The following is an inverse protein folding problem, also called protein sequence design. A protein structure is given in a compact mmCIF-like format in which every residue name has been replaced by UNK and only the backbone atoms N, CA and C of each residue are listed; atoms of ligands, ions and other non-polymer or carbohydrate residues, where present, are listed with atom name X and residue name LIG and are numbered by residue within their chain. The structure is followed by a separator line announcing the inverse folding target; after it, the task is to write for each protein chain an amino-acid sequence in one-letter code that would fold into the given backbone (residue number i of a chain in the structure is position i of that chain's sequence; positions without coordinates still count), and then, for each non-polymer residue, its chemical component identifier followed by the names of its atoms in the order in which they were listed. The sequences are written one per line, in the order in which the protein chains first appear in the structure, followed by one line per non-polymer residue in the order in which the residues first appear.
data_IF_699837040053
#
_entry.id   IF_699837040053
#
_cell.length_a   1.000
_cell.length_b   1.000
_cell.length_c   1.000
_cell.angle_alpha   90.00
_cell.angle_beta   90.00
_cell.angle_gamma   90.00
#
_symmetry.space_group_name_H-M   'P 1'
#
loop_
_entity.id
_entity.type
_entity.pdbx_description
1 polymer ?
#
# COMPACT_ATOMS: atom_id res chain seq x y z
N UNK A 1 -2.72 -19.81 0.56
CA UNK A 1 -1.77 -18.87 1.46
C UNK A 1 -2.64 -19.25 2.74
N UNK A 2 -1.44 -19.99 3.88
CA UNK A 2 -2.22 -19.88 4.79
C UNK A 2 -2.27 -18.64 5.82
N UNK A 3 -3.49 -18.21 6.37
CA UNK A 3 -3.22 -17.54 7.44
C UNK A 3 -2.17 -17.37 8.75
N UNK A 4 -1.27 -16.21 8.09
CA UNK A 4 -0.46 -15.82 9.45
C UNK A 4 -0.89 -15.39 10.30
N UNK A 5 -1.37 -15.96 11.15
CA UNK A 5 -1.42 -15.61 12.73
C UNK A 5 0.16 -15.37 13.07
N UNK A 6 0.78 -14.50 13.09
CA UNK A 6 1.72 -13.80 13.76
C UNK A 6 1.43 -13.50 15.20
N UNK A 7 2.25 -14.11 16.20
CA UNK A 7 1.89 -13.96 17.57
C UNK A 7 1.70 -12.54 18.13
N UNK A 8 0.79 -12.34 18.89
CA UNK A 8 0.66 -10.63 19.30
C UNK A 8 1.65 -10.10 19.53
N UNK A 9 3.18 -10.17 19.61
CA UNK A 9 4.27 -9.73 19.91
C UNK A 9 5.14 -9.34 18.57
N UNK A 10 4.69 -10.01 17.16
CA UNK A 10 5.61 -9.32 16.29
C UNK A 10 4.96 -8.30 15.49
N UNK A 11 4.07 -8.35 14.90
CA UNK A 11 2.95 -7.03 14.48
C UNK A 11 1.68 -7.54 14.84
N UNK A 12 1.11 -6.63 14.82
CA UNK A 12 -0.48 -6.00 14.74
C UNK A 12 -1.19 -5.38 13.41
N UNK A 13 -1.82 -6.35 12.85
CA UNK A 13 -1.86 -6.11 11.37
C UNK A 13 -4.01 -5.93 11.79
N UNK A 14 -4.60 -4.50 11.85
CA UNK A 14 -5.97 -4.37 11.57
C UNK A 14 -6.15 -4.04 10.42
N UNK A 15 -6.76 -5.40 10.19
CA UNK A 15 -7.49 -5.59 8.85
C UNK A 15 -8.85 -5.09 9.20
N UNK A 16 -9.34 -3.76 8.77
CA UNK A 16 -10.72 -3.15 8.50
C UNK A 16 -11.64 -3.61 7.69
N UNK A 17 -11.40 -5.04 8.33
CA UNK A 17 -13.37 -6.28 7.67
C UNK A 17 -13.30 -6.33 8.59
N UNK A 18 -15.03 -6.23 8.78
CA UNK A 18 -15.63 -7.20 9.20
C UNK A 18 -15.96 -7.76 10.59
N UNK A 19 -14.39 -7.50 11.13
CA UNK A 19 -14.67 -7.78 13.20
C UNK A 19 -15.34 -7.14 14.02
N UNK A 20 -15.52 -5.60 13.57
CA UNK A 20 -16.28 -4.63 14.32
C UNK A 20 -17.93 -4.07 13.46
N UNK A 21 -18.76 -5.12 13.38
CA UNK A 21 -20.22 -4.72 13.17
C UNK A 21 -20.08 -3.31 14.00
N UNK A 22 -19.91 -2.13 13.44
CA UNK A 22 -20.17 -1.27 14.34
C UNK A 22 -20.64 -0.39 13.12
N UNK A 23 -22.04 0.08 14.35
CA UNK A 23 -23.73 0.64 13.57
C UNK A 23 -23.69 1.59 12.04
N UNK A 24 -22.97 1.31 11.32
CA UNK A 24 -22.58 1.64 9.80
C UNK A 24 -22.71 1.13 8.76
N UNK A 25 -21.86 0.01 9.32
CA UNK A 25 -21.28 -1.53 8.03
C UNK A 25 -20.41 -0.69 6.61
N UNK A 26 -19.81 0.32 7.07
CA UNK A 26 -18.85 0.64 5.90
C UNK A 26 -17.87 0.20 5.84
N UNK A 27 -17.54 -0.64 4.89
CA UNK A 27 -15.83 -0.55 4.30
C UNK A 27 -15.26 0.81 3.93
N UNK A 28 -13.92 1.28 4.83
CA UNK A 28 -13.53 2.46 4.39
C UNK A 28 -12.46 2.71 3.18
N UNK A 29 -12.63 3.40 2.78
CA UNK A 29 -12.00 3.71 0.79
C UNK A 29 -10.68 4.87 1.53
N UNK A 30 -10.15 5.01 1.35
CA UNK A 30 -9.17 5.70 1.81
C UNK A 30 -8.52 6.61 0.77
N UNK A 31 -8.36 8.02 1.28
CA UNK A 31 -8.07 9.23 0.46
C UNK A 31 -6.61 8.96 -0.54
N UNK A 32 -6.52 8.90 -1.99
CA UNK A 32 -5.46 8.78 -3.14
C UNK A 32 -5.31 7.42 -3.57
N UNK A 33 -6.21 6.17 -3.32
CA UNK A 33 -6.26 4.60 -3.78
C UNK A 33 -5.10 4.16 -2.45
N UNK A 34 -5.40 4.66 -1.33
CA UNK A 34 -4.26 3.84 -0.54
C UNK A 34 -4.93 2.48 0.07
N UNK A 35 -4.31 1.30 0.05
CA UNK A 35 -4.90 0.62 0.28
C UNK A 35 -4.17 -0.23 1.57
N UNK A 36 -3.15 0.16 1.93
CA UNK A 36 -2.88 -0.36 3.32
C UNK A 36 -1.91 1.21 3.81
N UNK A 37 -1.74 0.77 5.19
CA UNK A 37 -0.43 1.53 5.61
C UNK A 37 0.31 0.84 6.95
N UNK A 38 1.78 1.29 6.99
CA UNK A 38 2.23 0.22 8.08
C UNK A 38 3.68 1.52 8.66
N UNK A 39 3.52 0.87 10.24
CA UNK A 39 5.37 1.18 10.03
C UNK A 39 6.54 0.74 10.07
N UNK A 40 7.27 1.46 9.36
CA UNK A 40 8.59 0.36 8.86
C UNK A 40 9.65 0.57 9.88
N UNK A 41 10.27 -0.83 9.64
CA UNK A 41 10.97 -0.74 10.79
C UNK A 41 12.54 -0.56 10.21
N UNK A 42 13.72 -0.23 11.48
CA UNK A 42 14.62 0.01 11.15
C UNK A 42 15.97 -0.48 11.72
N UNK A 43 17.01 -0.91 10.79
CA UNK A 43 17.81 -1.32 11.55
C UNK A 43 19.09 -0.23 12.84
N UNK A 44 18.78 1.00 12.11
CA UNK A 44 19.57 1.75 12.76
C UNK A 44 18.59 2.92 14.11
N UNK A 45 17.67 1.66 14.47
CA UNK A 45 17.25 2.47 15.56
C UNK A 45 15.85 3.28 15.63
N UNK A 46 15.43 3.51 14.03
CA UNK A 46 14.09 4.70 14.25
C UNK A 46 12.90 3.28 15.20
N UNK A 47 12.16 4.33 15.73
CA UNK A 47 10.98 2.91 16.21
C UNK A 47 9.58 2.74 15.37
N UNK A 48 9.12 1.83 15.27
CA UNK A 48 8.41 0.81 14.21
C UNK A 48 8.61 -0.06 13.71
N UNK A 49 7.42 -0.61 13.58
CA UNK A 49 7.61 -2.22 12.45
C UNK A 49 7.65 -3.16 13.31
N UNK A 50 8.43 -4.33 13.15
CA UNK A 50 8.25 -5.64 14.05
C UNK A 50 9.04 -5.88 15.19
N UNK A 51 8.74 -6.41 16.04
CA UNK A 51 9.13 -6.86 17.57
C UNK A 51 9.09 -4.50 18.49
N UNK A 52 8.41 -3.79 17.49
CA UNK A 52 8.63 -2.95 18.67
C UNK A 52 7.34 -2.81 19.58
N UNK A 53 8.00 -2.05 21.10
CA UNK A 53 7.38 -2.05 22.19
C UNK A 53 6.67 -1.22 22.51
N UNK A 54 5.58 -1.22 23.37
CA UNK A 54 4.60 -0.21 23.52
C UNK A 54 5.26 0.72 24.41
N UNK A 55 5.57 2.18 24.06
CA UNK A 55 5.74 3.09 24.68
C UNK A 55 5.16 4.32 24.64
N UNK A 56 5.54 5.10 24.91
CA UNK A 56 5.32 6.94 25.68
C UNK A 56 6.14 7.30 23.75
N UNK A 57 5.15 8.02 23.21
CA UNK A 57 6.07 8.91 22.17
C UNK A 57 5.31 10.76 22.31
N UNK A 58 6.25 11.02 22.10
CA UNK A 58 5.82 13.14 21.88
C UNK A 58 5.54 13.01 20.32
N UNK A 59 4.33 13.90 20.18
CA UNK A 59 3.66 14.05 19.05
C UNK A 59 3.42 15.75 19.25
N UNK A 60 3.60 16.29 18.03
CA UNK A 60 3.22 17.84 18.43
C UNK A 60 1.74 17.90 17.37
N UNK A 61 0.49 18.18 17.75
CA UNK A 61 -0.43 18.35 17.63
C UNK A 61 -1.19 19.33 17.60
N UNK A 62 -1.48 20.40 16.47
CA UNK A 62 -1.82 21.58 16.64
C UNK A 62 -0.95 22.95 16.91
N UNK A 63 0.82 22.02 17.26
CA UNK A 63 1.49 22.95 17.85
C UNK A 63 1.55 22.95 20.01
N UNK A 64 1.06 22.50 19.83
CA UNK A 64 1.22 21.53 21.34
C UNK A 64 1.54 20.42 21.54
N UNK A 65 2.86 19.61 22.28
CA UNK A 65 3.01 18.43 22.93
C UNK A 65 2.69 17.47 23.50
N UNK A 66 1.65 16.99 23.02
CA UNK A 66 0.99 16.24 23.60
C UNK A 66 2.32 14.61 23.61
N UNK A 67 2.01 14.00 25.11
CA UNK A 67 2.84 12.57 25.28
C UNK A 67 1.39 11.81 25.03
N UNK A 68 1.38 10.61 24.16
CA UNK A 68 0.56 9.33 24.05
C UNK A 68 1.57 8.10 24.14
N UNK A 69 0.76 7.14 24.32
CA UNK A 69 1.50 6.00 24.41
C UNK A 69 0.61 5.28 23.14
N UNK A 70 1.69 4.12 22.48
CA UNK A 70 1.32 3.94 21.71
C UNK A 70 2.69 2.55 21.20
N UNK A 71 1.69 1.37 20.81
CA UNK A 71 2.56 0.24 19.98
C UNK A 71 3.11 1.42 17.85
N UNK A 72 3.86 0.43 17.61
CA UNK A 72 4.34 1.32 16.38
C UNK A 72 4.67 -0.29 15.50
N UNK A 73 4.31 -0.97 16.29
CA UNK A 73 4.32 -2.61 15.55
C UNK A 73 3.25 -3.14 14.43
N UNK A 74 2.80 -1.97 13.88
CA UNK A 74 1.25 -1.98 13.68
C UNK A 74 0.96 -1.65 11.83
N UNK A 75 -0.13 -2.06 11.37
CA UNK A 75 -0.03 -1.74 9.71
C UNK A 75 -1.83 -1.94 10.01
N UNK A 76 -2.56 -1.12 8.63
CA UNK A 76 -3.80 -1.38 8.64
C UNK A 76 -3.43 -1.81 6.84
N UNK A 77 -5.14 -2.46 6.70
CA UNK A 77 -5.40 -2.62 5.45
C UNK A 77 -6.88 -2.21 5.11
N UNK A 78 -7.07 -1.79 3.91
CA UNK A 78 -8.66 -2.11 3.75
C UNK A 78 -9.13 -2.82 2.06
N UNK A 79 -10.10 -3.20 1.97
CA UNK A 79 -10.66 -4.39 1.25
C UNK A 79 -11.67 -3.36 -0.28
N UNK A 80 -11.52 -2.09 0.05
CA UNK A 80 -12.41 -1.18 -0.56
C UNK A 80 -11.36 -0.40 -1.43
N UNK A 81 -11.36 0.15 -2.42
CA UNK A 81 -10.50 1.47 -3.04
C UNK A 81 -11.86 2.12 -4.51
N UNK A 82 -11.79 3.12 -4.05
CA UNK A 82 -12.87 4.35 -5.10
C UNK A 82 -14.17 3.62 -5.23
N UNK A 83 -14.57 2.91 -3.78
CA UNK A 83 -15.89 2.16 -3.92
C UNK A 83 -16.18 1.11 -4.23
N UNK A 84 -15.07 0.54 -4.68
CA UNK A 84 -15.00 -1.28 -5.44
C UNK A 84 -14.31 -2.04 -4.87
N UNK A 85 -14.89 -3.19 -4.60
CA UNK A 85 -14.20 -4.35 -3.89
C UNK A 85 -12.71 -5.02 -4.49
N UNK A 86 -11.71 -4.78 -3.95
CA UNK A 86 -10.71 -5.46 -4.21
C UNK A 86 -10.87 -7.00 -4.14
N UNK A 87 -10.56 -7.59 -5.44
CA UNK A 87 -10.16 -9.16 -5.23
C UNK A 87 -9.41 -9.44 -4.30
N UNK A 88 -9.89 -10.94 -3.39
CA UNK A 88 -8.97 -11.29 -2.08
C UNK A 88 -7.21 -11.56 -2.80
N UNK A 89 -7.06 -11.56 -4.11
CA UNK A 89 -5.34 -12.14 -4.79
C UNK A 89 -4.73 -10.60 -4.29
N UNK A 90 -5.47 -9.36 -4.74
CA UNK A 90 -4.64 -8.05 -4.53
C UNK A 90 -4.60 -7.81 -2.83
N UNK A 91 -5.77 -7.92 -2.29
CA UNK A 91 -6.17 -7.78 -0.77
C UNK A 91 -5.06 -8.85 -0.41
N UNK A 92 -4.38 -9.64 -0.66
CA UNK A 92 -3.35 -10.68 0.35
C UNK A 92 -2.06 -9.79 -0.64
N UNK A 93 -1.70 -9.68 -1.34
CA UNK A 93 -0.45 -8.61 -1.64
C UNK A 93 -0.50 -7.70 -1.01
N UNK A 94 -2.04 -6.96 -0.80
CA UNK A 94 -1.51 -4.85 -0.65
C UNK A 94 -1.12 -6.05 1.20
N UNK A 95 -1.39 -6.83 1.92
CA UNK A 95 -1.29 -7.52 3.33
C UNK A 95 0.17 -7.79 3.10
N UNK A 96 0.62 -8.54 2.37
CA UNK A 96 2.54 -8.81 2.58
C UNK A 96 3.17 -7.74 1.91
N UNK A 97 2.80 -6.99 1.64
CA UNK A 97 3.26 -5.36 1.36
C UNK A 97 3.44 -4.44 2.61
N UNK A 98 2.35 -4.60 3.01
CA UNK A 98 2.32 -3.62 4.73
C UNK A 98 2.88 -4.73 5.49
N UNK A 99 2.91 -5.65 5.63
CA UNK A 99 4.50 -6.81 6.37
C UNK A 99 5.60 -6.49 5.94
N UNK A 100 5.99 -6.24 4.67
CA UNK A 100 7.09 -6.13 3.96
C UNK A 100 7.80 -4.75 4.91
N UNK A 101 7.14 -3.77 4.90
CA UNK A 101 7.07 -2.55 5.72
C UNK A 101 7.74 -2.97 6.68
N UNK A 102 6.92 -3.29 7.83
CA UNK A 102 6.89 -3.93 9.19
C UNK A 102 8.88 -4.59 9.48
N UNK A 103 8.68 -5.32 8.18
CA UNK A 103 10.13 -5.67 8.26
C UNK A 103 10.96 -5.22 7.64
N UNK A 104 11.02 -3.91 7.46
CA UNK A 104 12.24 -2.72 7.42
C UNK A 104 12.31 -2.46 5.49
N UNK A 105 11.33 -3.76 4.47
CA UNK A 105 11.79 -3.01 3.18
C UNK A 105 10.80 -1.76 3.17
N UNK A 106 11.99 -0.78 2.81
CA UNK A 106 11.02 0.53 1.87
C UNK A 106 10.41 0.40 0.66
N UNK A 107 9.70 1.52 -0.13
CA UNK A 107 9.83 0.87 -1.66
C UNK A 107 10.59 0.53 -2.43
N UNK A 108 10.50 -0.63 -3.72
CA UNK A 108 12.12 -0.92 -4.36
C UNK A 108 12.00 -0.03 -5.16
N UNK A 109 13.53 0.81 -5.35
CA UNK A 109 14.23 1.13 -6.20
C UNK A 109 16.01 0.61 -5.95
N UNK A 110 16.39 0.72 -6.81
CA UNK A 110 16.35 1.35 -8.40
C UNK A 110 15.68 0.46 -9.32
N UNK A 111 15.38 0.84 -10.40
CA UNK A 111 14.52 0.34 -11.55
C UNK A 111 14.59 -1.34 -11.88
N UNK A 112 16.52 -1.93 -10.95
CA UNK A 112 16.47 -3.35 -11.48
C UNK A 112 15.86 -4.00 -10.67
N UNK A 113 14.81 -3.52 -9.44
CA UNK A 113 13.70 -4.05 -8.12
C UNK A 113 12.20 -3.77 -8.52
N UNK A 114 12.25 -2.44 -9.77
CA UNK A 114 10.98 -2.80 -10.41
C UNK A 114 10.95 -2.68 -11.50
N UNK A 115 11.08 -4.17 -12.13
CA UNK A 115 11.30 -4.27 -13.48
C UNK A 115 10.14 -3.82 -14.64
N UNK A 116 8.97 -4.46 -13.92
CA UNK A 116 7.78 -3.76 -14.72
C UNK A 116 7.59 -5.15 -16.09
N UNK A 117 7.25 -4.64 -16.80
CA UNK A 117 6.33 -5.45 -18.39
C UNK A 117 6.10 -6.88 -18.01
N UNK A 118 6.35 -7.60 -18.93
CA UNK A 118 5.93 -9.37 -19.01
C UNK A 118 5.88 -9.45 -17.54
N UNK A 119 6.98 -9.87 -16.49
CA UNK A 119 7.23 -10.34 -15.69
C UNK A 119 6.54 -9.50 -14.31
N UNK A 120 6.18 -8.37 -14.55
CA UNK A 120 6.03 -7.11 -13.45
C UNK A 120 6.91 -6.51 -12.28
N UNK A 121 6.16 -5.99 -11.61
CA UNK A 121 6.51 -5.42 -10.68
C UNK A 121 6.58 -6.75 -9.10
N UNK A 122 7.90 -6.37 -7.95
CA UNK A 122 7.52 -6.89 -6.70
C UNK A 122 6.75 -7.08 -5.73
N UNK A 123 6.18 -7.34 -4.72
CA UNK A 123 5.46 -7.25 -4.01
C UNK A 123 5.55 -5.74 -3.57
N UNK A 124 6.83 -4.90 -3.22
CA UNK A 124 7.47 -3.55 -2.77
C UNK A 124 7.23 -2.42 -3.55
N UNK A 125 6.31 -2.23 -4.64
CA UNK A 125 6.25 -1.75 -5.63
C UNK A 125 5.38 -0.16 -4.79
N UNK A 126 5.67 0.58 -5.18
CA UNK A 126 4.96 2.30 -4.39
C UNK A 126 3.74 2.36 -5.14
N UNK A 127 3.34 1.30 -6.38
CA UNK A 127 2.01 1.71 -7.06
C UNK A 127 1.28 1.16 -7.39
N UNK A 128 0.25 0.76 -8.14
CA UNK A 128 -0.46 -0.58 -8.32
C UNK A 128 -0.19 -1.55 -8.59
N UNK A 129 -0.64 -2.57 -8.34
CA UNK A 129 -0.54 -4.04 -9.02
C UNK A 129 -1.64 -5.11 -9.32
N UNK A 130 -1.56 -5.24 -10.31
CA UNK A 130 -2.96 -6.50 -10.95
C UNK A 130 -2.66 -8.03 -10.19
N UNK A 131 -2.08 -8.23 -9.34
CA UNK A 131 -1.48 -9.64 -8.94
C UNK A 131 -1.08 -10.89 -9.74
N UNK A 132 -1.76 -10.73 -11.73
CA UNK A 132 -1.28 -11.55 -12.24
C UNK A 132 0.04 -12.08 -12.80
N UNK A 133 1.40 -11.36 -12.33
CA UNK A 133 2.31 -11.31 -12.95
C UNK A 133 3.14 -11.91 -12.35
N UNK A 134 4.28 -12.70 -12.71
CA UNK A 134 4.85 -13.92 -12.00
C UNK A 134 5.66 -12.86 -10.89
N UNK A 135 5.77 -11.58 -10.51
CA UNK A 135 7.13 -11.19 -9.72
C UNK A 135 5.96 -10.69 -8.68
N UNK A 136 4.62 -10.28 -8.62
CA UNK A 136 4.06 -9.69 -7.48
C UNK A 136 3.37 -10.65 -6.47
N UNK A 137 3.91 -11.88 -6.57
CA UNK A 137 3.60 -12.56 -5.31
C UNK A 137 5.47 -12.96 -5.04
N UNK A 138 6.49 -12.05 -4.95
CA UNK A 138 8.04 -12.15 -4.92
C UNK A 138 8.30 -10.88 -4.19
N UNK A 139 8.95 -11.13 -3.12
CA UNK A 139 9.80 -9.69 -2.77
C UNK A 139 11.24 -9.69 -3.40
N UNK A 140 11.51 -8.17 -3.70
CA UNK A 140 13.19 -8.06 -4.42
C UNK A 140 14.08 -8.39 -4.48
N UNK A 141 14.68 -8.17 -4.69
CA UNK A 141 16.51 -8.65 -4.06
C UNK A 141 17.00 -7.32 -3.80
N UNK A 142 16.30 -6.37 -3.68
CA UNK A 142 16.58 -5.24 -2.83
C UNK A 142 15.98 -5.21 -1.46
N UNK A 143 14.16 -5.42 -1.68
CA UNK A 143 13.71 -6.07 -0.42
C UNK A 143 14.24 -6.76 0.69
N UNK A 144 14.31 -8.37 0.31
CA UNK A 144 15.34 -9.16 0.67
C UNK A 144 16.61 -8.58 1.56
N UNK A 145 17.25 -7.82 0.68
CA UNK A 145 18.46 -7.25 1.68
C UNK A 145 17.95 -6.21 3.17
N UNK A 146 16.89 -5.39 2.78
CA UNK A 146 16.56 -4.53 3.74
C UNK A 146 16.03 -5.25 4.58
N UNK A 147 15.00 -6.25 4.39
CA UNK A 147 14.17 -7.67 5.97
C UNK A 147 15.68 -7.91 6.43
N UNK A 148 16.78 -8.38 5.33
CA UNK A 148 17.49 -9.45 6.50
C UNK A 148 18.50 -7.79 7.11
N UNK A 149 18.80 -6.94 6.96
CA UNK A 149 19.32 -6.11 7.75
C UNK A 149 19.01 -5.61 9.31
N UNK A 150 17.22 -5.74 9.22
CA UNK A 150 16.72 -5.80 10.08
C UNK A 150 16.97 -7.07 10.74
N UNK A 151 16.19 -8.30 10.55
CA UNK A 151 15.98 -9.62 10.87
C UNK A 151 17.46 -9.46 12.03
N UNK A 152 18.71 -9.67 10.86
CA UNK A 152 19.98 -9.64 11.76
C UNK A 152 20.32 -8.89 13.24
N UNK A 153 19.72 -7.44 13.33
CA UNK A 153 19.92 -6.97 14.68
C UNK A 153 18.67 -7.18 15.63
N UNK A 154 17.78 -7.85 15.02
CA UNK A 154 16.61 -8.32 16.07
C UNK A 154 16.71 -9.72 16.50
N UNK A 155 17.08 -10.73 15.43
CA UNK A 155 16.69 -12.40 15.63
C UNK A 155 18.45 -12.58 16.98
N UNK A 156 18.82 -13.32 18.04
CA UNK A 156 19.77 -12.86 18.61
C UNK A 156 19.49 -12.06 19.67
N UNK A 157 19.32 -10.82 19.64
CA UNK A 157 19.56 -9.89 20.59
C UNK A 157 18.56 -10.16 21.15
N UNK A 158 18.97 -10.84 22.65
CA UNK A 158 17.97 -11.14 23.80
C UNK A 158 16.65 -9.87 24.29
N UNK A 159 17.69 -8.64 23.75
CA UNK A 159 16.00 -7.71 24.38
C UNK A 159 15.03 -7.10 23.65
N UNK A 160 15.50 -7.43 22.69
CA UNK A 160 14.36 -7.13 21.19
C UNK A 160 14.02 -8.14 20.41
N UNK A 161 14.87 -9.44 20.59
CA UNK A 161 13.77 -10.78 20.04
C UNK A 161 12.81 -11.10 20.43
N UNK A 162 11.68 -10.81 19.56
CA UNK A 162 10.02 -11.21 19.62
C UNK A 162 9.62 -12.43 18.88
N UNK A 163 10.67 -13.26 18.29
CA UNK A 163 10.58 -14.15 17.55
C UNK A 163 10.44 -15.62 18.41
N UNK A 164 9.90 -16.40 18.17
CA UNK A 164 9.91 -17.47 18.78
C UNK A 164 10.44 -19.07 17.56
N UNK A 165 10.93 -20.04 18.05
CA UNK A 165 11.10 -21.21 16.84
C UNK A 165 9.76 -21.40 16.14
N UNK A 166 9.46 -21.94 14.88
CA UNK A 166 8.44 -22.21 14.28
C UNK A 166 8.31 -23.50 14.86
N UNK A 167 7.35 -24.19 15.97
CA UNK A 167 6.96 -25.31 16.28
C UNK A 167 5.89 -26.17 15.09
N UNK A 168 5.80 -25.55 14.32
CA UNK A 168 5.13 -26.04 13.06
C UNK A 168 3.61 -25.71 13.26
N UNK A 169 2.62 -26.38 12.70
CA UNK A 169 1.36 -25.91 13.00
C UNK A 169 1.15 -25.77 14.51
N UNK A 170 0.37 -24.80 14.25
CA UNK A 170 -0.23 -24.23 16.19
C UNK A 170 -1.53 -23.93 15.96
N UNK A 171 -1.73 -25.23 17.10
CA UNK A 171 -3.50 -25.63 17.28
C UNK A 171 -3.65 -24.35 18.19
N UNK A 172 -5.10 -24.35 18.36
CA UNK A 172 -5.99 -23.64 18.41
C UNK A 172 -6.22 -21.73 18.18
N UNK A 173 -5.30 -21.82 16.99
CA UNK A 173 -5.49 -20.86 16.04
C UNK A 173 -7.07 -20.50 15.12
N UNK A 174 -7.42 -21.63 15.55
CA UNK A 174 -8.94 -21.99 13.99
C UNK A 174 -8.48 -22.25 13.07
N UNK A 175 -7.49 -22.67 12.50
CA UNK A 175 -7.14 -23.43 10.75
C UNK A 175 -5.86 -24.11 10.67
N UNK A 176 -7.05 -25.44 10.20
CA UNK A 176 -6.34 -27.14 10.33
C UNK A 176 -5.31 -26.73 9.65
N UNK A 177 -4.12 -26.77 10.50
CA UNK A 177 -2.74 -27.21 9.92
C UNK A 177 -2.07 -28.30 9.75
N UNK A 178 -0.84 -28.48 9.08
CA UNK A 178 0.47 -29.81 8.91
C UNK A 178 0.20 -30.62 9.62
N UNK A 179 -0.63 -31.92 10.49
CA UNK A 179 -0.69 -32.65 11.91
C UNK A 179 -1.72 -32.60 12.51
N UNK A 180 -2.77 -31.45 12.08
CA UNK A 180 -3.96 -31.33 12.88
C UNK A 180 -5.26 -32.51 12.30
N UNK A 181 -5.79 -33.27 12.89
CA UNK A 181 -7.35 -33.14 12.40
C UNK A 181 -8.53 -31.97 12.38
N UNK A 182 -8.88 -31.10 13.11
CA UNK A 182 -9.23 -30.12 13.44
C UNK A 182 -8.56 -28.91 14.28
N UNK A 183 -9.74 -27.61 14.08
CA UNK A 183 -8.86 -26.83 15.34
C UNK A 183 -9.89 -25.70 15.21
N UNK A 184 -10.65 -26.05 16.86
CA UNK A 184 -11.70 -25.18 16.96
C UNK A 184 -11.76 -23.96 17.76
N UNK A 185 -10.10 -23.61 18.31
CA UNK A 185 -9.70 -22.86 19.44
C UNK A 185 -9.04 -23.57 20.12
N UNK A 186 -8.14 -22.57 21.32
CA UNK A 186 -7.68 -22.58 22.38
C UNK A 186 -7.83 -23.51 23.96
N UNK A 187 -9.47 -23.35 24.21
CA UNK A 187 -10.10 -23.96 25.17
C UNK A 187 -11.31 -24.06 24.86
N UNK A 188 -12.08 -24.27 26.38
CA UNK A 188 -13.71 -25.04 25.70
C UNK A 188 -14.55 -23.78 26.06
N UNK A 189 -13.78 -22.66 26.35
CA UNK A 189 -14.93 -21.12 25.99
C UNK A 189 -15.20 -21.19 24.33
N UNK A 190 -14.33 -21.01 23.95
CA UNK A 190 -13.65 -20.84 22.26
C UNK A 190 -14.27 -21.76 21.78
N UNK A 191 -13.98 -23.04 21.72
CA UNK A 191 -14.44 -24.69 21.18
C UNK A 191 -15.97 -24.60 21.28
N UNK A 192 -16.68 -24.11 20.19
CA UNK A 192 -18.28 -24.58 19.98
C UNK A 192 -17.96 -25.67 19.09
N UNK A 193 -17.36 -26.52 18.86
CA UNK A 193 -17.12 -28.00 17.80
C UNK A 193 -17.25 -28.59 18.84
N UNK A 194 -18.31 -29.54 18.92
CA UNK A 194 -18.64 -31.29 19.31
C UNK A 194 -18.13 -32.09 18.88
N UNK A 195 -17.51 -31.41 17.92
CA UNK A 195 -16.27 -32.99 16.53
C UNK A 195 -15.04 -32.78 17.61
N UNK A 196 -14.49 -31.79 17.16
CA UNK A 196 -13.21 -31.08 17.96
C UNK A 196 -12.57 -31.68 19.16
N UNK A 197 -11.34 -31.57 20.16
CA UNK A 197 -10.95 -31.45 20.74
C UNK A 197 -10.30 -29.79 21.04
N UNK A 198 -10.28 -29.16 21.93
CA UNK A 198 -9.40 -27.57 21.86
C UNK A 198 -8.15 -28.19 22.21
N UNK A 199 -7.61 -26.97 21.61
CA UNK A 199 -5.99 -26.95 22.48
C UNK A 199 -5.74 -27.58 23.45
N UNK A 200 -6.29 -27.00 24.76
CA UNK A 200 -6.03 -27.19 26.27
C UNK A 200 -7.35 -28.17 26.03
N UNK A 201 -7.15 -29.09 26.62
CA UNK A 201 -8.42 -30.22 26.81
C UNK A 201 -8.93 -30.40 28.52
N UNK A 202 -9.80 -30.39 28.76
CA UNK A 202 -10.14 -30.26 30.36
C UNK A 202 -9.92 -32.13 30.64
N UNK A 203 -10.12 -31.51 32.12
CA UNK A 203 -10.10 -32.81 32.74
C UNK A 203 -11.04 -33.80 32.66
N UNK A 204 -12.46 -33.25 32.53
CA UNK A 204 -13.70 -33.62 31.99
C UNK A 204 -13.45 -35.01 30.83
N UNK A 205 -13.16 -34.00 29.69
CA UNK A 205 -12.81 -34.96 27.97
C UNK A 205 -11.60 -36.04 28.20
N UNK A 206 -10.79 -35.63 29.04
CA UNK A 206 -9.54 -36.45 29.38
C UNK A 206 -10.33 -37.32 30.11
N UNK A 207 -10.81 -37.52 31.14
CA UNK A 207 -11.90 -38.16 32.17
C UNK A 207 -12.67 -39.46 31.04
N UNK A 208 -12.84 -38.81 29.87
CA UNK A 208 -14.04 -39.84 29.12
C UNK A 208 -13.04 -40.50 28.35
N UNK A 209 -12.01 -39.63 27.72
CA UNK A 209 -10.64 -40.33 26.29
C UNK A 209 -9.78 -39.84 26.72
N UNK A 210 -8.57 -40.82 27.14
CA UNK A 210 -7.06 -40.78 27.82
C UNK A 210 -6.71 -40.65 26.60
N UNK A 211 -6.90 -40.81 25.56
CA UNK A 211 -5.94 -40.91 24.31
C UNK A 211 -6.80 -39.18 23.61
N UNK A 212 -7.18 -38.52 24.65
CA UNK A 212 -7.67 -37.08 23.78
C UNK A 212 -6.38 -36.14 23.66
N UNK A 213 -6.67 -35.59 22.60
CA UNK A 213 -5.21 -34.65 22.29
C UNK A 213 -5.83 -33.70 21.78
N UNK A 214 -5.38 -32.59 21.98
CA UNK A 214 -5.62 -31.14 21.54
C UNK A 214 -5.46 -30.78 19.47
N UNK A 215 -6.67 -30.73 19.24
CA UNK A 215 -6.84 -30.33 17.96
C UNK A 215 -7.26 -32.12 16.85
N UNK A 216 -7.60 -32.79 17.62
CA UNK A 216 -7.74 -34.13 17.54
C UNK A 216 -9.01 -33.94 16.93
N UNK A 217 -9.81 -35.19 16.14
CA UNK A 217 -11.12 -35.34 16.43
C UNK A 217 -11.45 -35.90 17.37
N UNK A 218 -13.24 -35.78 18.21
CA UNK A 218 -13.55 -36.62 19.47
C UNK A 218 -13.86 -38.26 18.78
N UNK A 219 -13.77 -38.90 19.52
CA UNK A 219 -14.27 -40.44 19.35
C UNK A 219 -15.46 -40.79 18.26
N UNK A 220 -15.40 -41.72 17.52
CA UNK A 220 -16.87 -41.87 16.47
C UNK A 220 -17.20 -40.67 15.92
N UNK A 221 -16.72 -39.59 15.46
CA UNK A 221 -16.79 -38.65 14.50
C UNK A 221 -16.17 -39.01 13.30
N UNK A 222 -16.46 -38.42 12.21
CA UNK A 222 -16.13 -38.42 10.45
C UNK A 222 -15.13 -36.90 10.40
N UNK A 223 -15.82 -36.22 10.76
CA UNK A 223 -15.21 -34.81 10.51
C UNK A 223 -15.58 -33.54 11.67
N UNK A 224 -14.80 -32.24 11.30
CA UNK A 224 -14.88 -31.42 12.34
C UNK A 224 -15.85 -29.63 11.17
N UNK A 225 -16.76 -29.33 11.74
CA UNK A 225 -16.68 -27.85 10.85
C UNK A 225 -15.22 -26.71 10.36
N UNK A 226 -14.96 -27.19 11.39
CA UNK A 226 -13.51 -26.47 11.19
C UNK A 226 -12.07 -26.77 10.19
N UNK A 227 -12.61 -27.89 9.72
CA UNK A 227 -12.30 -28.52 8.47
C UNK A 227 -12.74 -28.17 6.92
N UNK A 228 -14.30 -27.46 6.94
CA UNK A 228 -14.83 -27.20 6.06
C UNK A 228 -16.32 -27.16 6.22
N UNK A 229 -16.89 -26.67 5.02
CA UNK A 229 -18.62 -26.22 4.95
C UNK A 229 -19.23 -27.77 5.23
N UNK A 230 -18.71 -28.86 4.94
CA UNK A 230 -19.22 -30.35 4.09
C UNK A 230 -19.60 -30.99 5.19
N UNK A 231 -19.38 -30.43 6.60
CA UNK A 231 -19.32 -31.70 7.71
C UNK A 231 -20.66 -30.81 8.81
N UNK A 232 -21.88 -32.24 9.08
CA UNK A 232 -22.83 -31.29 9.90
C UNK A 232 -21.95 -31.60 11.12
N UNK A 233 -22.48 -29.93 12.18
CA UNK A 233 -21.93 -29.54 13.25
C UNK A 233 -22.77 -30.37 14.56
N UNK A 234 -23.65 -31.17 14.32
CA UNK A 234 -24.39 -31.80 15.35
C UNK A 234 -24.25 -33.36 15.45
N UNK A 235 -23.67 -33.44 14.25
CA UNK A 235 -23.83 -35.15 13.97
C UNK A 235 -22.12 -35.20 13.93
N UNK A 236 -21.43 -34.85 13.29
CA UNK A 236 -19.76 -34.78 13.05
C UNK A 236 -19.48 -35.99 11.97
N UNK A 237 -20.51 -35.71 10.87
CA UNK A 237 -20.50 -36.88 10.08
C UNK A 237 -20.31 -35.68 8.39
N UNK A 238 -20.16 -36.29 7.14
CA UNK A 238 -20.10 -35.73 5.83
C UNK A 238 -21.76 -35.25 5.59
N UNK A 239 -21.67 -34.00 4.93
CA UNK A 239 -22.99 -33.81 4.58
C UNK A 239 -23.57 -35.11 3.15
N UNK A 240 -24.83 -35.40 3.45
CA UNK A 240 -24.66 -36.34 2.60
C UNK A 240 -25.09 -35.90 1.11
N UNK A 241 -24.26 -36.16 0.18
CA UNK A 241 -24.89 -35.96 -1.64
C UNK A 241 -26.62 -35.59 -1.75
N UNK A 242 -27.15 -36.31 -1.12
CA UNK A 242 -29.13 -36.50 -1.02
C UNK A 242 -29.34 -34.96 -0.66
N UNK A 243 -29.19 -34.14 0.07
CA UNK A 243 -29.22 -32.78 0.81
C UNK A 243 -28.78 -32.06 -0.38
N UNK A 244 -27.85 -32.18 -1.50
CA UNK A 244 -27.36 -31.21 -2.15
C UNK A 244 -27.26 -30.07 -2.01
N UNK A 245 -26.25 -29.81 -0.71
CA UNK A 245 -25.75 -28.51 0.15
C UNK A 245 -24.92 -27.96 -1.03
N UNK A 246 -25.11 -26.18 -1.27
CA UNK A 246 -24.09 -25.90 -2.01
C UNK A 246 -23.13 -25.30 -0.65
N UNK A 247 -22.36 -25.08 -0.42
CA UNK A 247 -20.85 -25.26 -0.31
C UNK A 247 -20.57 -23.91 -0.81
N UNK A 248 -19.88 -23.41 -1.94
CA UNK A 248 -19.71 -22.41 -2.54
C UNK A 248 -20.60 -21.79 -4.01
N UNK A 249 -21.32 -20.49 -3.71
CA UNK A 249 -21.96 -20.22 -4.50
C UNK A 249 -21.31 -20.19 -6.14
N UNK A 250 -22.38 -19.77 -6.64
CA UNK A 250 -22.04 -19.50 -8.34
C UNK A 250 -21.24 -18.11 -8.59
N UNK A 251 -20.17 -17.91 -8.81
CA UNK A 251 -19.47 -16.89 -9.71
C UNK A 251 -19.25 -16.84 -11.24
N UNK A 252 -19.15 -15.32 -11.55
CA UNK A 252 -19.07 -15.07 -12.69
C UNK A 252 -18.44 -15.81 -13.97
N UNK A 253 -17.36 -16.58 -13.44
CA UNK A 253 -16.68 -17.44 -13.46
C UNK A 253 -16.77 -18.92 -13.20
N UNK A 254 -17.36 -19.33 -11.97
CA UNK A 254 -17.51 -20.78 -11.88
C UNK A 254 -18.76 -20.79 -11.66
N UNK A 255 -19.58 -22.23 -11.55
CA UNK A 255 -20.42 -22.55 -11.39
C UNK A 255 -20.86 -22.89 -9.80
N UNK A 256 -21.63 -23.03 -9.24
CA UNK A 256 -22.30 -23.98 -7.70
C UNK A 256 -21.64 -24.58 -7.27
N UNK A 257 -20.65 -25.27 -6.69
CA UNK A 257 -20.50 -26.34 -5.72
C UNK A 257 -21.30 -27.03 -4.61
N UNK A 258 -21.69 -28.12 -4.61
CA UNK A 258 -22.36 -28.73 -3.94
C UNK A 258 -21.22 -30.02 -2.84
N UNK A 259 -21.84 -30.44 -1.56
CA UNK A 259 -21.38 -31.43 -1.10
C UNK A 259 -21.38 -32.73 -1.67
N UNK A 260 -19.86 -33.29 -1.76
CA UNK A 260 -19.89 -34.97 -2.15
C UNK A 260 -20.35 -35.75 -1.41
N UNK A 261 -20.57 -35.59 -0.23
CA UNK A 261 -20.77 -36.74 0.58
C UNK A 261 -19.95 -37.65 1.85
N UNK A 262 -18.29 -36.99 0.97
CA UNK A 262 -17.48 -38.05 1.43
C UNK A 262 -15.93 -37.17 1.64
N UNK A 263 -16.51 -35.64 1.95
CA UNK A 263 -14.79 -34.69 2.29
C UNK A 263 -16.00 -33.63 3.06
N UNK A 264 -15.17 -33.33 4.36
CA UNK A 264 -15.57 -31.98 4.77
C UNK A 264 -15.37 -30.49 3.83
N UNK A 265 -14.30 -30.88 3.23
CA UNK A 265 -13.70 -29.61 1.96
C UNK A 265 -14.90 -30.10 1.16
N UNK A 266 -15.23 -28.34 0.74
CA UNK A 266 -16.03 -27.98 -0.81
C UNK A 266 -15.28 -28.57 -1.98
N UNK A 267 -15.83 -29.56 -2.60
CA UNK A 267 -15.01 -28.89 -3.55
C UNK A 267 -14.89 -28.40 -4.48
N UNK A 268 -14.07 -28.10 -5.64
CA UNK A 268 -13.63 -27.40 -6.75
C UNK A 268 -14.97 -26.83 -7.14
N UNK A 269 -15.40 -25.48 -7.85
CA UNK A 269 -16.34 -25.74 -8.50
C UNK A 269 -15.76 -26.02 -9.88
N UNK A 270 -17.24 -26.65 -10.66
CA UNK A 270 -16.24 -26.37 -11.84
C UNK A 270 -16.41 -25.00 -12.54
N UNK A 271 -15.32 -24.46 -13.12
CA UNK A 271 -15.24 -23.54 -14.35
C UNK A 271 -16.21 -23.16 -15.51
N UNK A 272 -16.39 -22.04 -15.53
CA UNK A 272 -17.07 -21.30 -16.64
C UNK A 272 -16.32 -21.53 -17.94
N UNK A 273 -16.70 -21.73 -19.10
CA UNK A 273 -16.28 -21.76 -20.23
C UNK A 273 -15.58 -20.37 -20.74
N UNK A 274 -13.77 -21.11 -20.74
CA UNK A 274 -12.95 -19.79 -20.83
C UNK A 274 -13.56 -18.73 -21.90
N UNK A 275 -12.87 -17.93 -22.03
CA UNK A 275 -13.38 -16.29 -22.73
C UNK A 275 -14.73 -15.86 -22.57
N UNK A 276 -15.64 -16.41 -21.20
CA UNK A 276 -16.72 -15.29 -20.78
C UNK A 276 -16.18 -14.50 -20.47
N UNK A 277 -17.22 -13.22 -20.46
CA UNK A 277 -16.80 -11.86 -20.20
C UNK A 277 -17.71 -12.01 -18.84
N UNK A 278 -16.73 -11.52 -18.01
CA UNK A 278 -16.34 -11.23 -16.51
C UNK A 278 -16.43 -9.62 -15.63
N UNK A 279 -16.29 -9.91 -14.76
CA UNK A 279 -16.47 -7.76 -14.27
C UNK A 279 -17.12 -6.67 -14.98
N UNK A 280 -18.17 -7.11 -15.10
CA UNK A 280 -19.42 -6.23 -16.08
C UNK A 280 -18.39 -6.04 -18.03
N UNK A 281 -17.98 -6.89 -18.02
CA UNK A 281 -17.70 -6.66 -19.53
C UNK A 281 -15.98 -6.27 -19.81
N UNK A 282 -15.23 -5.86 -18.59
CA UNK A 282 -14.02 -5.77 -18.67
C UNK A 282 -12.76 -6.90 -18.96
N UNK A 283 -12.94 -7.91 -18.37
CA UNK A 283 -12.37 -9.21 -18.36
C UNK A 283 -13.31 -10.29 -18.94
N UNK A 284 -12.16 -11.50 -18.75
CA UNK A 284 -12.85 -12.99 -19.26
C UNK A 284 -12.15 -14.08 -18.43
N UNK A 285 -13.15 -14.76 -18.16
CA UNK A 285 -12.87 -15.80 -17.60
C UNK A 285 -11.55 -16.87 -18.01
N UNK A 286 -10.48 -16.88 -17.32
CA UNK A 286 -9.38 -18.27 -17.58
C UNK A 286 -9.36 -19.07 -16.51
N UNK A 287 -9.14 -20.33 -17.08
CA UNK A 287 -9.68 -21.20 -15.55
C UNK A 287 -10.16 -21.36 -14.88
N UNK A 288 -11.22 -20.38 -14.22
CA UNK A 288 -12.27 -19.94 -13.79
C UNK A 288 -12.07 -19.04 -12.79
N UNK A 289 -10.88 -18.06 -13.01
CA UNK A 289 -10.89 -16.94 -12.83
C UNK A 289 -11.16 -15.49 -13.57
N UNK A 290 -11.42 -14.22 -12.87
CA UNK A 290 -11.80 -13.23 -13.98
C UNK A 290 -10.66 -12.22 -13.89
N UNK A 291 -9.45 -12.49 -14.95
CA UNK A 291 -8.27 -11.93 -15.26
C UNK A 291 -7.76 -12.22 -16.69
N UNK A 292 -8.62 -12.29 -17.19
CA UNK A 292 -8.41 -12.65 -18.86
C UNK A 292 -8.75 -10.82 -19.51
N UNK A 293 -8.04 -10.62 -20.89
CA UNK A 293 -8.39 -9.17 -20.84
C UNK A 293 -9.58 -9.30 -22.29
N UNK A 294 -10.43 -8.66 -22.40
CA UNK A 294 -11.57 -8.92 -23.85
C UNK A 294 -10.55 -8.49 -24.98
N UNK A 295 -9.55 -8.10 -25.00
CA UNK A 295 -8.48 -8.11 -26.22
C UNK A 295 -8.12 -9.62 -26.64
N UNK A 296 -8.43 -11.09 -25.73
CA UNK A 296 -8.12 -12.09 -26.37
C UNK A 296 -9.34 -12.43 -27.53
N UNK A 297 -10.26 -11.51 -27.41
CA UNK A 297 -11.53 -12.29 -28.47
C UNK A 297 -10.46 -11.30 -29.66
N UNK A 298 -10.26 -10.67 -29.65
CA UNK A 298 -9.79 -10.05 -31.20
C UNK A 298 -8.23 -10.26 -31.41
N UNK A 299 -7.43 -11.32 -31.39
CA UNK A 299 -6.42 -11.56 -30.74
C UNK A 299 -5.04 -10.58 -31.11
N UNK A 300 -5.60 -10.08 -29.77
CA UNK A 300 -4.78 -8.77 -29.48
C UNK A 300 -4.10 -8.96 -28.04
N UNK A 301 -3.58 -8.67 -27.42
CA UNK A 301 -3.00 -8.28 -26.11
C UNK A 301 -3.31 -7.39 -25.74
N UNK A 302 -3.75 -6.94 -23.89
CA UNK A 302 -3.88 -5.75 -23.45
C UNK A 302 -2.45 -4.89 -23.06
N UNK A 303 -2.47 -3.89 -23.14
CA UNK A 303 -1.76 -2.86 -23.30
C UNK A 303 -2.10 -1.81 -22.32
N UNK A 304 -1.37 -0.53 -22.00
CA UNK A 304 -2.06 0.67 -20.96
C UNK A 304 -1.52 1.30 -22.26
N UNK A 305 -2.37 2.79 -22.27
CA UNK A 305 -2.52 3.64 -22.46
C UNK A 305 -1.40 4.71 -21.73
N UNK A 306 -0.24 5.51 -22.45
CA UNK A 306 0.92 6.17 -21.04
C UNK A 306 1.16 7.50 -21.53
N UNK A 307 0.50 8.72 -20.59
CA UNK A 307 0.81 9.82 -20.44
C UNK A 307 1.97 10.57 -21.11
N UNK A 308 2.82 9.72 -21.51
CA UNK A 308 4.19 10.05 -22.09
C UNK A 308 4.02 9.81 -23.84
N UNK A 309 3.08 8.78 -24.32
CA UNK A 309 3.13 8.63 -25.62
C UNK A 309 2.45 9.71 -26.57
N UNK A 310 1.79 10.78 -25.38
CA UNK A 310 0.71 11.63 -26.05
C UNK A 310 0.40 12.84 -25.37
N UNK A 311 1.29 14.01 -25.78
CA UNK A 311 0.97 15.11 -24.82
C UNK A 311 -0.40 15.81 -25.10
N UNK A 312 -1.07 16.11 -24.44
CA UNK A 312 -2.33 16.33 -24.07
C UNK A 312 -3.68 15.21 -24.03
N UNK A 313 -3.45 14.16 -23.50
CA UNK A 313 -4.17 13.44 -23.77
C UNK A 313 -5.10 13.88 -22.24
N UNK A 314 -6.43 13.93 -22.57
CA UNK A 314 -7.46 13.36 -21.53
C UNK A 314 -7.47 12.44 -20.65
N UNK A 315 -7.16 12.77 -19.27
CA UNK A 315 -7.13 11.59 -18.04
C UNK A 315 -7.89 10.55 -18.09
N UNK A 316 -9.40 10.98 -18.83
CA UNK A 316 -9.98 9.64 -18.92
C UNK A 316 -10.11 8.63 -19.87
N UNK A 317 -9.08 9.05 -20.81
CA UNK A 317 -8.52 8.14 -22.32
C UNK A 317 -7.76 6.73 -21.43
N UNK A 318 -6.88 7.30 -20.29
CA UNK A 318 -6.30 6.60 -19.64
C UNK A 318 -6.40 5.28 -19.19
N UNK A 319 -8.11 5.32 -18.67
CA UNK A 319 -9.16 4.87 -17.98
C UNK A 319 -10.07 3.57 -19.08
N UNK A 320 -9.99 3.61 -20.33
CA UNK A 320 -10.16 3.20 -21.28
C UNK A 320 -9.46 1.89 -21.14
N UNK A 321 -10.05 0.87 -22.20
CA UNK A 321 -9.16 -0.70 -22.43
C UNK A 321 -8.68 -0.53 -23.47
N UNK A 322 -7.28 -0.98 -23.17
CA UNK A 322 -6.43 -0.53 -24.73
C UNK A 322 -6.08 -2.19 -25.14
N UNK A 323 -5.74 -2.17 -26.43
CA UNK A 323 -5.49 -3.16 -26.87
C UNK A 323 -4.03 -2.81 -28.04
N UNK A 324 -3.27 -3.93 -28.00
CA UNK A 324 -2.13 -3.82 -29.02
C UNK A 324 -2.10 -5.64 -30.23
N UNK A 325 -1.40 -5.51 -31.07
CA UNK A 325 -1.14 -6.59 -32.13
C UNK A 325 -0.14 -6.60 -31.22
N UNK A 326 0.07 -7.95 -30.51
CA UNK A 326 1.16 -9.41 -30.29
C UNK A 326 1.42 -8.77 -29.01
N UNK A 327 3.06 -8.50 -29.48
CA UNK A 327 3.61 -7.84 -27.79
C UNK A 327 4.44 -6.26 -28.89
N UNK A 328 4.14 -5.91 -29.78
CA UNK A 328 4.47 -4.22 -30.82
C UNK A 328 3.59 -3.44 -29.29
N UNK A 329 4.41 -2.66 -28.45
CA UNK A 329 3.90 -1.96 -27.89
C UNK A 329 3.32 -0.14 -28.74
N UNK A 330 3.91 -0.35 -30.18
CA UNK A 330 3.19 0.96 -30.80
C UNK A 330 1.87 0.81 -31.26
N UNK A 331 1.61 -0.48 -31.48
CA UNK A 331 0.38 -0.62 -31.85
C UNK A 331 -1.09 -0.66 -31.12
N UNK A 332 -0.51 -0.22 -29.50
CA UNK A 332 -1.30 0.33 -28.63
C UNK A 332 -2.55 1.12 -28.44
N UNK A 333 -3.96 0.56 -29.46
CA UNK A 333 -5.01 1.69 -29.25
C UNK A 333 -6.14 1.47 -28.25
N UNK A 334 -6.84 2.03 -28.39
CA UNK A 334 -8.15 2.28 -27.15
C UNK A 334 -9.47 1.70 -27.92
N UNK A 335 -10.03 0.86 -27.02
CA UNK A 335 -10.98 0.06 -27.81
C UNK A 335 -12.07 0.93 -28.55
N UNK A 336 -12.01 2.18 -27.93
CA UNK A 336 -12.65 3.37 -28.37
C UNK A 336 -12.66 3.45 -30.32
N UNK A 337 -11.82 3.98 -30.41
CA UNK A 337 -11.01 3.72 -31.75
C UNK A 337 -11.63 2.97 -32.71
N UNK A 338 -11.53 1.71 -32.38
CA UNK A 338 -11.73 0.70 -33.15
C UNK A 338 -13.02 0.08 -33.18
N UNK A 339 -14.18 0.60 -32.22
CA UNK A 339 -15.21 -0.08 -31.74
C UNK A 339 -16.38 -0.45 -33.00
N UNK A 340 -16.23 0.32 -34.22
CA UNK A 340 -16.66 -0.09 -35.06
C UNK A 340 -16.44 -1.50 -35.90
N UNK A 341 -15.10 -1.61 -35.70
CA UNK A 341 -14.57 -2.53 -36.41
C UNK A 341 -14.76 -3.65 -36.04
N UNK A 342 -15.11 -4.12 -34.48
CA UNK A 342 -15.91 -5.03 -33.84
C UNK A 342 -17.04 -4.99 -33.10
N UNK A 343 -17.79 -4.52 -33.76
CA UNK A 343 -19.20 -4.25 -33.47
C UNK A 343 -19.02 -3.98 -31.57
N UNK A 344 -18.67 -3.15 -31.02
CA UNK A 344 -18.24 -2.71 -29.97
C UNK A 344 -18.85 -1.36 -29.67
N UNK A 345 -19.90 -1.18 -28.21
CA UNK A 345 -20.48 0.14 -28.07
C UNK A 345 -19.74 1.24 -28.54
N UNK A 346 -20.57 2.24 -28.52
CA UNK A 346 -20.05 3.65 -29.31
C UNK A 346 -18.95 4.17 -27.89
N UNK A 347 -18.03 4.51 -28.11
CA UNK A 347 -17.27 4.81 -26.70
C UNK A 347 -15.95 4.20 -26.12
N UNK A 348 -16.44 2.78 -27.02
CA UNK A 348 -15.05 1.64 -26.42
C UNK A 348 -16.03 0.68 -24.69
N UNK A 349 -15.03 -0.07 -24.21
CA UNK A 349 -15.17 -0.46 -22.80
C UNK A 349 -14.07 0.42 -21.78
N UNK A 350 -14.68 1.49 -20.92
CA UNK A 350 -14.34 1.44 -19.68
C UNK A 350 -14.11 0.38 -18.48
N UNK A 351 -12.28 1.22 -17.91
CA UNK A 351 -12.14 0.12 -16.90
C UNK A 351 -12.91 0.25 -15.83
N UNK A 352 -13.05 -0.70 -14.99
CA UNK A 352 -14.47 -0.58 -13.81
C UNK A 352 -13.28 0.78 -12.88
N UNK A 353 -13.76 1.28 -11.57
CA UNK A 353 -13.08 1.44 -10.88
C UNK A 353 -12.33 1.48 -9.92
N UNK A 354 -11.02 1.47 -9.22
CA UNK A 354 -9.80 1.03 -8.38
C UNK A 354 -8.98 -0.19 -9.90
N UNK A 355 -9.49 -0.09 -10.93
CA UNK A 355 -8.39 -0.65 -12.16
C UNK A 355 -7.00 0.23 -12.40
N UNK A 356 -6.12 -0.61 -12.67
CA UNK A 356 -4.90 0.12 -12.62
C UNK A 356 -5.00 0.96 -13.78
N UNK A 357 -4.14 1.63 -14.12
CA UNK A 357 -3.82 3.04 -15.50
C UNK A 357 -2.34 3.36 -15.24
N UNK A 358 -2.26 3.97 -16.83
CA UNK A 358 -0.56 4.21 -16.78
C UNK A 358 0.28 3.83 -16.25
N UNK A 359 -0.01 2.16 -17.09
CA UNK A 359 1.18 1.63 -16.93
C UNK A 359 1.37 1.27 -15.02
N UNK A 360 0.24 0.50 -14.31
CA UNK A 360 0.32 0.58 -12.94
C UNK A 360 0.70 1.91 -12.26
N UNK A 361 0.69 2.78 -12.61
CA UNK A 361 1.06 4.51 -11.92
C UNK A 361 0.18 5.09 -11.45
N UNK A 362 -1.28 4.22 -11.49
CA UNK A 362 -2.19 4.83 -10.71
C UNK A 362 -3.26 3.67 -10.89
N UNK A 363 -4.37 4.36 -10.10
CA UNK A 363 -6.01 3.51 -10.50
C UNK A 363 -6.95 4.61 -11.00
N UNK A 364 -7.99 4.12 -11.54
CA UNK A 364 -9.07 4.91 -11.94
C UNK A 364 -9.86 5.61 -10.77
N UNK A 365 -10.15 6.23 -10.73
CA UNK A 365 -11.34 6.53 -10.18
C UNK A 365 -12.79 6.79 -10.49
N UNK A 366 -14.10 6.66 -10.05
CA UNK A 366 -15.37 6.92 -9.86
C UNK A 366 -15.67 7.50 -11.26
N UNK A 367 -14.95 8.69 -11.61
CA UNK A 367 -14.88 9.60 -12.86
C UNK A 367 -14.02 9.38 -13.85
N UNK A 368 -13.75 8.09 -14.33
CA UNK A 368 -12.97 7.21 -14.75
C UNK A 368 -11.37 8.34 -15.27
N UNK A 369 -10.93 9.20 -14.42
CA UNK A 369 -9.83 9.56 -13.84
C UNK A 369 -8.93 8.93 -13.84
N UNK A 370 -7.49 8.58 -14.36
CA UNK A 370 -6.65 7.90 -14.11
C UNK A 370 -5.82 9.01 -12.98
N UNK A 371 -5.77 8.52 -11.57
CA UNK A 371 -5.06 9.20 -10.52
C UNK A 371 -3.73 8.29 -10.60
N UNK A 372 -2.33 8.87 -10.32
CA UNK A 372 -1.44 8.98 -9.91
C UNK A 372 -1.44 8.10 -8.57
N UNK A 373 -0.81 7.19 -8.15
CA UNK A 373 -0.80 6.54 -6.66
C UNK A 373 0.75 7.62 -6.77
N UNK A 374 0.59 8.27 -5.47
CA UNK A 374 1.80 9.09 -4.97
C UNK A 374 2.19 8.52 -3.26
N UNK A 375 2.83 7.46 -3.15
CA UNK A 375 3.01 6.54 -1.42
C UNK A 375 4.15 7.33 -1.46
N UNK A 376 4.83 8.19 -2.15
CA UNK A 376 6.38 8.54 -1.49
C UNK A 376 5.89 9.72 -1.04
N UNK A 377 6.35 10.12 0.28
CA UNK A 377 5.70 11.42 1.10
C UNK A 377 6.62 12.83 0.32
N UNK A 378 6.01 13.62 0.62
CA UNK A 378 6.70 14.95 0.12
C UNK A 378 8.00 15.44 0.11
N UNK A 379 9.02 14.99 1.60
CA UNK A 379 10.03 15.22 1.68
C UNK A 379 11.00 14.04 1.13
N UNK A 380 10.76 12.56 0.75
CA UNK A 380 10.88 11.63 -0.48
C UNK A 380 11.06 12.14 -1.61
N UNK A 381 10.45 12.73 -1.92
CA UNK A 381 9.70 13.26 -3.59
C UNK A 381 10.68 14.74 -3.50
N UNK A 382 11.06 15.82 -2.43
CA UNK A 382 12.07 16.47 -2.60
C UNK A 382 13.47 16.10 -2.36
N UNK A 383 14.22 15.35 -1.60
CA UNK A 383 15.29 14.34 -1.73
C UNK A 383 15.38 13.84 -2.86
N UNK A 384 14.87 13.16 -3.49
CA UNK A 384 14.96 12.35 -5.33
C UNK A 384 14.99 13.78 -6.24
N UNK A 385 14.03 14.89 -5.76
CA UNK A 385 14.23 15.90 -6.99
C UNK A 385 16.03 16.38 -6.89
N UNK A 386 15.65 16.99 -5.69
CA UNK A 386 17.49 17.64 -5.22
C UNK A 386 18.68 17.20 -5.21
N UNK A 387 18.54 16.01 -5.04
CA UNK A 387 19.14 14.75 -4.20
C UNK A 387 19.86 13.27 -5.15
N UNK A 388 18.78 13.97 -6.81
CA UNK A 388 19.39 12.44 -7.80
C UNK A 388 20.96 12.44 -8.26
N UNK A 389 21.51 11.07 -8.11
CA UNK A 389 23.22 11.39 -8.59
C UNK A 389 23.02 12.08 -10.02
N UNK A 390 22.08 11.73 -11.13
CA UNK A 390 22.04 12.31 -12.38
C UNK A 390 21.74 14.24 -12.41
N UNK A 391 21.01 14.37 -11.07
CA UNK A 391 20.60 16.00 -11.57
C UNK A 391 22.00 16.54 -10.59
N UNK A 392 22.50 16.41 -9.71
CA UNK A 392 23.95 16.36 -8.99
C UNK A 392 25.15 16.45 -10.00
N UNK A 393 25.22 15.32 -10.55
CA UNK A 393 26.29 15.56 -11.84
C UNK A 393 25.96 16.90 -12.85
N UNK A 394 24.69 16.74 -14.12
CA UNK A 394 24.32 17.88 -14.35
C UNK A 394 24.58 19.30 -13.67
N UNK A 395 24.27 19.53 -12.29
CA UNK A 395 23.94 20.78 -11.66
C UNK A 395 26.07 20.92 -10.77
N UNK A 396 26.74 19.58 -11.26
CA UNK A 396 28.26 20.16 -10.82
C UNK A 396 28.84 20.55 -12.30
N UNK A 397 28.09 20.20 -13.48
CA UNK A 397 29.06 20.26 -15.07
C UNK A 397 28.17 21.50 -15.17
N UNK A 398 27.11 22.08 -14.79
CA UNK A 398 26.61 23.59 -15.01
C UNK A 398 27.66 24.08 -14.31
N UNK A 399 27.67 23.87 -12.93
CA UNK A 399 28.42 24.94 -12.01
C UNK A 399 29.59 25.22 -12.48
N UNK A 400 30.51 24.00 -13.20
CA UNK A 400 31.97 23.91 -13.57
C UNK A 400 32.02 24.85 -15.17
N UNK A 401 31.17 25.17 -15.54
CA UNK A 401 30.74 25.80 -17.09
C UNK A 401 30.49 27.30 -16.79
N UNK A 402 29.52 27.32 -15.60
CA UNK A 402 29.24 29.14 -15.50
C UNK A 402 29.83 29.56 -14.12
N UNK A 403 30.86 28.82 -13.94
CA UNK A 403 31.74 29.08 -11.95
C UNK A 403 31.42 30.80 -11.81
N UNK A 404 31.86 31.54 -12.75
CA UNK A 404 31.71 33.01 -12.49
C UNK A 404 30.30 33.57 -12.70
N UNK A 405 29.55 33.05 -13.00
CA UNK A 405 28.24 33.38 -12.85
C UNK A 405 27.70 32.76 -10.82
N UNK A 406 28.27 31.80 -10.74
CA UNK A 406 28.01 31.32 -9.22
C UNK A 406 28.97 32.00 -8.11
N UNK A 407 30.22 32.73 -8.24
CA UNK A 407 30.92 34.01 -7.96
C UNK A 407 30.29 35.09 -7.49
N UNK A 408 29.45 35.19 -8.69
CA UNK A 408 28.90 36.63 -8.71
C UNK A 408 27.55 36.93 -8.05
N UNK A 409 26.97 35.85 -7.85
CA UNK A 409 25.93 35.16 -7.07
C UNK A 409 26.13 35.43 -5.52
N UNK A 410 27.42 34.78 -5.44
CA UNK A 410 28.11 34.77 -4.13
C UNK A 410 28.43 36.15 -3.20
N UNK A 411 28.90 37.09 -4.09
CA UNK A 411 29.53 38.16 -3.60
C UNK A 411 28.22 39.07 -3.93
N UNK A 412 27.34 39.32 -4.84
CA UNK A 412 25.95 39.61 -4.28
C UNK A 412 25.13 39.51 -3.55
N UNK A 413 25.11 37.90 -2.57
CA UNK A 413 24.72 37.51 -1.35
C UNK A 413 25.44 37.86 -0.54
N UNK A 414 26.82 38.37 -0.72
CA UNK A 414 27.05 39.03 0.85
C UNK A 414 26.99 40.37 1.09
N UNK A 415 26.79 40.72 -0.52
CA UNK A 415 27.05 42.28 -0.68
C UNK A 415 25.42 42.57 -0.13
N UNK A 416 24.63 41.84 -0.62
CA UNK A 416 23.22 42.09 0.26
C UNK A 416 22.90 41.61 1.37
N UNK A 417 24.05 40.60 2.26
CA UNK A 417 23.58 40.29 3.41
C UNK A 417 24.46 41.09 4.49
N UNK A 418 25.47 41.66 3.55
CA UNK A 418 25.94 43.52 4.74
C UNK A 418 25.02 44.83 4.96
N UNK A 419 24.21 44.14 3.30
CA UNK A 419 23.50 45.34 3.50
C UNK A 419 22.40 45.15 4.48
N UNK A 420 21.99 44.10 4.18
CA UNK A 420 20.85 43.66 5.37
C UNK A 420 21.19 44.27 6.99
N UNK A 421 22.35 43.27 7.19
CA UNK A 421 22.68 43.45 8.57
C UNK A 421 23.22 44.66 9.33
N UNK A 422 23.40 45.86 7.84
CA UNK A 422 23.55 46.98 8.02
C UNK A 422 22.75 48.12 8.56
N UNK A 423 21.28 47.57 7.89
CA UNK A 423 19.78 47.80 8.02
C UNK A 423 19.40 47.96 9.16
N UNK A 424 19.46 46.53 9.42
CA UNK A 424 18.76 45.97 10.44
C UNK A 424 19.88 46.70 11.58
N UNK A 425 21.27 47.26 11.54
CA UNK A 425 22.17 46.73 12.53
C UNK A 425 21.50 48.80 13.11
N UNK A 426 21.46 49.24 12.14
CA UNK A 426 20.53 50.72 12.54
C UNK A 426 19.11 51.16 13.04
N UNK A 427 18.39 49.72 13.26
CA UNK A 427 16.91 50.09 13.69
C UNK A 427 16.75 48.90 14.68
N UNK A 428 17.66 48.13 14.95
CA UNK A 428 17.49 47.19 16.25
C UNK A 428 18.20 48.10 17.03
N UNK A 429 17.51 47.99 18.21
CA UNK A 429 17.98 48.76 19.45
C UNK A 429 18.85 47.94 20.42
N UNK A 430 19.87 48.66 20.69
CA UNK A 430 20.90 47.27 21.38
C UNK A 430 21.10 48.32 22.73
N UNK A 431 21.56 47.07 24.16
CA UNK A 431 21.51 47.68 25.41
C UNK A 431 22.60 47.66 25.81
N UNK A 432 23.69 48.18 24.32
CA UNK A 432 24.89 48.83 25.27
C UNK A 432 25.04 50.29 25.29
N UNK A 433 25.01 51.25 26.22
CA UNK A 433 24.78 52.19 26.86
C UNK A 433 26.12 53.51 25.72
N UNK A 434 26.96 53.03 25.60
CA UNK A 434 27.96 53.43 24.74
C UNK A 434 27.43 53.69 23.49
N UNK A 435 26.60 53.33 22.54
CA UNK A 435 26.30 53.00 20.96
C UNK A 435 25.03 54.01 21.19
N UNK A 436 25.32 54.64 19.70
CA UNK A 436 23.81 55.67 19.63
C UNK A 436 22.58 55.37 19.55
N UNK A 437 21.55 56.06 19.86
CA UNK A 437 20.30 55.61 19.84
C UNK A 437 19.33 54.97 18.78
N UNK A 438 19.17 53.83 18.31
CA UNK A 438 18.37 52.93 16.82
C UNK A 438 17.67 54.29 16.26
N UNK A 439 17.49 54.69 15.42
CA UNK A 439 17.05 55.15 13.99
C UNK A 439 15.31 54.90 14.14
N UNK A 440 14.55 55.21 13.58
CA UNK A 440 12.99 54.60 13.80
C UNK A 440 13.25 54.60 12.24
N UNK A 441 12.35 54.07 10.94
CA UNK A 441 12.52 53.60 9.72
C UNK A 441 11.75 54.67 9.40
N UNK A 442 11.11 55.47 10.03
CA UNK A 442 10.20 56.54 9.20
C UNK A 442 11.07 57.59 9.04
N UNK A 443 12.21 57.93 9.68
CA UNK A 443 12.79 59.25 9.77
C UNK A 443 14.05 59.27 8.61
N UNK A 444 14.20 57.49 8.36
CA UNK A 444 15.36 57.65 7.52
C UNK A 444 14.98 57.25 5.75
N UNK A 445 13.49 57.68 5.76
CA UNK A 445 12.75 57.37 4.57
C UNK A 445 12.75 58.84 4.25
N UNK A 446 12.98 59.84 5.10
CA UNK A 446 12.41 61.13 4.43
C UNK A 446 13.21 62.07 4.26
N UNK A 447 14.64 61.89 4.59
CA UNK A 447 16.00 62.46 4.75
C UNK A 447 16.04 62.47 2.86
N UNK A 448 16.12 61.75 1.93
CA UNK A 448 16.38 62.51 0.51
C UNK A 448 14.92 63.51 0.10
N UNK A 449 14.21 63.18 0.54
CA UNK A 449 13.07 64.66 -0.08
C UNK A 449 13.22 65.55 0.45
N UNK A 450 14.04 66.15 1.86
CA UNK A 450 14.12 67.29 2.54
C UNK A 450 15.60 67.79 1.93
N UNK A 451 16.51 66.65 1.58
CA UNK A 451 17.78 67.50 0.62
C UNK A 451 17.65 68.05 -1.05
N UNK A 452 16.28 67.04 -1.60
CA UNK A 452 16.28 67.38 -2.89
C UNK A 452 15.37 69.60 -2.36
N UNK A 453 14.37 69.14 -1.91
CA UNK A 453 13.52 70.72 -1.56
C UNK A 453 14.65 71.93 -1.23
N UNK A 454 15.69 71.11 -0.43
CA UNK A 454 17.26 72.34 -0.45
C UNK A 454 17.80 72.91 -1.23
N UNK A 455 18.19 71.72 -2.43
CA UNK A 455 18.72 72.40 -3.47
C UNK A 455 17.60 72.93 -4.75
N UNK A 456 16.38 72.96 -4.27
CA UNK A 456 15.36 73.78 -5.05
C UNK A 456 15.38 75.17 -4.86
N UNK A 457 15.11 75.38 -3.93
CA UNK A 457 15.23 76.65 -2.87
C UNK A 457 16.43 77.17 -3.31
N UNK A 458 17.54 77.02 -3.26
CA UNK A 458 18.74 77.91 -4.23
C UNK A 458 19.33 78.00 -5.27
N UNK A 459 18.35 77.51 -6.40
CA UNK A 459 18.41 77.78 -7.53
C UNK A 459 17.17 78.98 -7.97
N UNK A 460 16.49 79.27 -7.29
CA UNK A 460 15.06 80.70 -7.23
C UNK A 460 16.01 82.03 -6.89
N UNK A 461 17.29 82.08 -6.16
CA UNK A 461 17.48 83.43 -5.46
C UNK A 461 18.41 83.54 -6.15
N UNK A 462 18.96 83.61 -7.10
CA UNK A 462 20.17 84.94 -8.10
C UNK A 462 18.94 85.34 -9.61
N UNK A 463 18.96 86.96 -8.64
CA UNK A 463 18.32 88.00 -9.86
C UNK A 463 19.15 87.94 -11.04
N UNK A 464 18.20 88.10 -12.23
CA UNK A 464 18.93 88.25 -13.72
C UNK A 464 20.28 88.58 -13.91
#
# INVERSE_FOLDING_TARGET
MRYLFLPFYIIIIIILSGYAKDISGVERDFTGGTLGLAWVASASGASGGICEKYKTYTETVGGQYQSTKRSLNTGIITFVNYNSRVPPKVSQLTLAHEIGHNFGSPHDYPQECRPGGLNGNYIMFASATSGDRPNNSKFSPCSIRNISNVLDVLVGNTKRDCFKASEGAFCGNKIVESGEECDCGFNEEECKDKCCYPRLISEYDQSLNSSAKGCKRRAKTQCSPSQGPCCLSNSCTFVPTTYSQKCKEETECSWSSTCNGTTAECPEPQHRDDKTMCNNGTALCIRGECSGSPCLLWNMTKCFLTSNMLPHIDKRKLCELACQDGNDTNTCRSTSEFAAEYNIQPGGISLQPGSPCDNFQGYCDVFLKCRAVDADGPLVRLKNLLLNRETLLTVAEWVTGNWYLVVLIGVGFIVVLGAFIKCCAVHTPSSNPKKRRARRISETLRAPMNTLRRMVRQLQLLPL
#
